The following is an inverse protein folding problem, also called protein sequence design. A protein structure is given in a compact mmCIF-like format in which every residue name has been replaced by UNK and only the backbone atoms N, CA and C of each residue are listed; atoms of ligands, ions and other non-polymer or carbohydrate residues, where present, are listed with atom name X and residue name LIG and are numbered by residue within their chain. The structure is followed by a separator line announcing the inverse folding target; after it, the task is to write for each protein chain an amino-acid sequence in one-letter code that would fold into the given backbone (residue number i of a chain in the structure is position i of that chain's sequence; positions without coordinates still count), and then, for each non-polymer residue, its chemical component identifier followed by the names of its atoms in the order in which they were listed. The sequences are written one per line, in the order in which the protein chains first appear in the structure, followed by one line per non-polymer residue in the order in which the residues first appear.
data_IF_960148305683
#
_entry.id   IF_960148305683
#
_cell.length_a   1.000
_cell.length_b   1.000
_cell.length_c   1.000
_cell.angle_alpha   90.00
_cell.angle_beta   90.00
_cell.angle_gamma   90.00
#
_symmetry.space_group_name_H-M   'P 1'
#
loop_
_entity.id
_entity.type
_entity.pdbx_description
1 polymer ?
#
# COMPACT_ATOMS: atom_id res chain seq x y z
N UNK A 1 -20.81 -36.55 44.83
CA UNK A 1 -21.46 -35.42 44.56
C UNK A 1 -21.09 -34.70 45.18
N UNK A 2 -20.38 -33.32 45.13
CA UNK A 2 -19.83 -32.48 45.93
C UNK A 2 -21.09 -31.50 45.72
N UNK A 3 -21.40 -30.28 47.07
CA UNK A 3 -22.02 -29.71 47.12
C UNK A 3 -21.82 -27.70 46.21
N UNK A 4 -22.93 -27.22 45.46
CA UNK A 4 -22.69 -26.22 45.19
C UNK A 4 -22.82 -25.39 46.46
N UNK A 5 -21.85 -24.12 46.31
CA UNK A 5 -22.52 -22.68 47.25
C UNK A 5 -20.76 -21.64 47.15
N UNK A 6 -21.46 -20.53 47.09
CA UNK A 6 -21.00 -19.42 47.76
C UNK A 6 -19.83 -18.70 46.97
N UNK A 7 -19.69 -17.91 46.27
CA UNK A 7 -18.86 -16.85 46.41
C UNK A 7 -18.00 -16.06 47.19
N UNK A 8 -16.88 -15.56 46.92
CA UNK A 8 -16.45 -13.87 46.96
C UNK A 8 -15.18 -14.10 47.09
N UNK A 9 -14.41 -13.41 46.14
CA UNK A 9 -12.98 -12.62 45.91
C UNK A 9 -13.42 -11.41 45.83
N UNK A 10 -13.26 -10.58 46.31
CA UNK A 10 -13.44 -8.55 45.76
C UNK A 10 -11.89 -8.37 45.88
N UNK A 11 -11.21 -8.11 44.68
CA UNK A 11 -10.07 -6.70 44.96
C UNK A 11 -8.48 -7.49 45.23
N UNK A 12 -7.79 -7.29 43.97
CA UNK A 12 -6.74 -7.84 43.79
C UNK A 12 -6.14 -6.61 42.66
N UNK A 13 -5.59 -4.89 43.25
CA UNK A 13 -5.09 -4.05 42.34
C UNK A 13 -3.84 -4.51 42.07
N UNK A 14 -3.35 -3.44 40.15
CA UNK A 14 -2.10 -3.50 39.57
C UNK A 14 -1.14 -4.70 39.23
N UNK A 15 -0.84 -4.38 38.02
CA UNK A 15 -0.03 -3.35 37.50
C UNK A 15 0.16 -4.05 36.01
N UNK A 16 0.79 -3.14 34.83
CA UNK A 16 0.83 -2.89 33.76
C UNK A 16 1.33 -3.80 32.81
N UNK A 17 0.35 -3.88 31.60
CA UNK A 17 0.87 -4.62 30.56
C UNK A 17 0.26 -3.57 29.42
N UNK A 18 1.46 -3.22 28.71
CA UNK A 18 1.03 -2.75 27.35
C UNK A 18 0.48 -3.82 26.09
N UNK A 19 -0.60 -3.42 26.00
CA UNK A 19 -0.75 -4.48 25.04
C UNK A 19 -0.78 -3.83 23.50
N UNK A 20 1.19 -3.82 23.60
CA UNK A 20 1.26 -4.16 21.95
C UNK A 20 0.52 -5.05 21.40
N UNK A 21 -0.83 -4.66 20.81
CA UNK A 21 -1.76 -5.52 20.01
C UNK A 21 -1.06 -5.66 18.94
N UNK A 22 -0.32 -6.99 18.96
CA UNK A 22 -0.06 -7.22 17.31
C UNK A 22 -1.32 -7.19 16.70
N UNK A 23 -1.21 -6.67 15.30
CA UNK A 23 -2.47 -6.52 14.76
C UNK A 23 -2.97 -7.79 14.34
N UNK A 24 -4.45 -8.28 14.52
CA UNK A 24 -4.37 -9.69 13.84
C UNK A 24 -4.14 -9.51 12.34
N UNK A 25 -3.06 -11.02 12.20
CA UNK A 25 -2.53 -11.67 10.94
C UNK A 25 -3.11 -11.16 9.80
N UNK A 26 -4.36 -10.87 9.62
CA UNK A 26 -5.40 -11.03 8.64
C UNK A 26 -4.81 -9.51 7.83
N UNK A 27 -4.71 -8.42 9.12
CA UNK A 27 -4.61 -7.11 8.49
C UNK A 27 -2.98 -6.83 8.01
N UNK A 28 -2.32 -7.64 8.18
CA UNK A 28 -0.74 -7.60 7.74
C UNK A 28 -0.91 -8.20 6.39
N UNK A 29 -1.69 -9.31 5.95
CA UNK A 29 -1.70 -10.05 4.63
C UNK A 29 -2.33 -9.19 4.09
N UNK A 30 -3.57 -8.68 4.04
CA UNK A 30 -4.27 -7.52 3.76
C UNK A 30 -3.17 -6.37 2.96
N UNK A 31 -2.52 -5.52 3.66
CA UNK A 31 -1.15 -4.70 3.42
C UNK A 31 -0.40 -5.40 2.77
N UNK A 32 0.11 -6.52 3.03
CA UNK A 32 0.92 -7.30 1.78
C UNK A 32 0.57 -7.70 0.40
N UNK A 33 -0.55 -7.97 0.38
CA UNK A 33 -0.98 -8.25 -0.63
C UNK A 33 -1.98 -6.68 -1.25
N UNK A 34 -1.63 -5.58 -0.89
CA UNK A 34 -2.16 -4.60 -1.24
C UNK A 34 -1.21 -3.43 -1.46
N UNK A 35 0.16 -3.74 -1.18
CA UNK A 35 1.53 -3.34 -1.62
C UNK A 35 1.73 -4.24 -2.81
N UNK A 36 1.53 -5.36 -2.85
CA UNK A 36 1.73 -6.09 -4.35
C UNK A 36 1.54 -5.43 -5.27
N UNK A 37 -0.20 -5.37 -5.34
CA UNK A 37 -0.81 -5.07 -6.47
C UNK A 37 -0.52 -3.25 -6.90
N UNK A 38 -0.11 -2.89 -5.75
CA UNK A 38 0.22 -1.13 -6.26
C UNK A 38 1.82 -1.55 -6.77
N UNK A 39 2.71 -2.42 -6.46
CA UNK A 39 3.83 -2.52 -7.15
C UNK A 39 3.95 -2.92 -8.66
N UNK A 40 2.98 -3.69 -8.72
CA UNK A 40 2.49 -4.27 -9.93
C UNK A 40 2.03 -3.09 -11.17
N UNK A 41 0.70 -2.44 -10.07
CA UNK A 41 0.72 -0.97 -10.65
C UNK A 41 1.52 -0.26 -11.34
N UNK A 42 2.89 -0.05 -10.39
CA UNK A 42 3.61 0.66 -10.97
C UNK A 42 4.44 0.30 -12.30
N UNK A 43 4.82 -1.14 -11.85
CA UNK A 43 6.22 -1.87 -12.92
C UNK A 43 5.36 -1.08 -14.89
N UNK A 44 4.05 -1.93 -14.38
CA UNK A 44 2.83 -1.53 -15.59
C UNK A 44 2.89 0.01 -16.08
N UNK A 45 3.10 1.19 -15.30
CA UNK A 45 2.85 2.49 -15.67
C UNK A 45 4.63 2.92 -16.42
N UNK A 46 5.31 2.22 -15.59
CA UNK A 46 6.52 2.75 -15.82
C UNK A 46 7.08 1.93 -17.39
N UNK A 47 6.84 0.63 -17.92
CA UNK A 47 6.53 -0.03 -18.80
C UNK A 47 5.95 0.97 -19.88
N UNK A 48 4.73 1.34 -19.81
CA UNK A 48 4.17 1.89 -20.65
C UNK A 48 4.86 3.47 -21.00
N UNK A 49 5.28 4.19 -19.88
CA UNK A 49 5.82 5.32 -19.83
C UNK A 49 7.27 4.91 -20.72
N UNK A 50 7.88 3.95 -20.63
CA UNK A 50 9.06 3.71 -21.52
C UNK A 50 8.83 3.59 -22.67
N UNK A 51 7.50 2.68 -23.43
CA UNK A 51 7.40 2.74 -24.75
C UNK A 51 6.96 4.14 -25.04
N UNK A 52 6.33 5.13 -24.90
CA UNK A 52 6.04 6.46 -25.26
C UNK A 52 7.52 6.98 -25.51
N UNK A 53 8.69 6.99 -24.28
CA UNK A 53 9.64 7.07 -24.33
C UNK A 53 10.47 7.24 -25.66
N UNK A 54 10.38 5.54 -26.06
CA UNK A 54 10.59 5.33 -26.94
C UNK A 54 10.25 5.63 -28.54
N UNK A 55 9.08 5.59 -28.43
CA UNK A 55 7.98 6.26 -29.69
C UNK A 55 8.19 7.83 -29.71
N UNK A 56 8.56 8.80 -29.05
CA UNK A 56 9.30 10.17 -28.86
C UNK A 56 10.00 10.29 -28.96
N UNK A 57 11.40 9.55 -29.65
CA UNK A 57 12.63 9.55 -30.07
C UNK A 57 12.16 9.49 -31.32
N UNK A 58 11.31 8.79 -32.33
CA UNK A 58 11.23 8.63 -33.83
C UNK A 58 11.33 10.09 -34.38
N UNK A 59 12.21 10.28 -35.11
CA UNK A 59 12.39 11.87 -35.68
C UNK A 59 10.88 12.29 -36.75
N UNK A 60 10.64 11.01 -37.44
CA UNK A 60 9.86 11.08 -38.47
C UNK A 60 7.93 11.11 -37.52
N UNK A 61 8.17 11.34 -36.22
CA UNK A 61 6.79 11.33 -35.80
C UNK A 61 6.33 12.23 -35.84
N UNK A 62 4.83 12.38 -36.06
CA UNK A 62 4.11 14.25 -36.66
C UNK A 62 4.26 14.96 -35.26
N UNK A 63 4.01 16.01 -35.73
CA UNK A 63 4.03 17.22 -34.47
C UNK A 63 2.91 17.01 -33.20
N UNK A 64 1.31 16.59 -34.17
CA UNK A 64 0.37 16.52 -33.14
C UNK A 64 0.26 14.81 -32.44
N UNK A 65 1.08 13.95 -32.87
CA UNK A 65 1.34 12.87 -32.47
C UNK A 65 2.42 12.92 -31.12
N UNK A 66 2.72 13.50 -31.46
CA UNK A 66 4.27 13.95 -30.56
C UNK A 66 3.71 15.11 -29.40
N UNK A 67 2.59 15.62 -29.80
CA UNK A 67 2.31 16.34 -28.61
C UNK A 67 1.01 15.65 -27.52
N UNK A 68 -0.04 14.48 -28.31
CA UNK A 68 -0.45 13.39 -27.82
C UNK A 68 0.52 12.84 -26.97
N UNK A 69 1.40 12.12 -27.69
CA UNK A 69 2.35 11.64 -26.66
C UNK A 69 2.93 12.15 -25.48
N UNK A 70 3.61 13.04 -25.77
CA UNK A 70 3.46 13.87 -24.45
C UNK A 70 3.16 14.31 -23.59
N UNK A 71 1.55 14.25 -23.82
CA UNK A 71 0.62 15.07 -22.51
C UNK A 71 0.09 13.09 -22.23
N UNK A 72 0.27 12.14 -22.83
CA UNK A 72 -0.14 10.79 -22.35
C UNK A 72 0.76 10.46 -21.29
N UNK A 73 1.99 10.84 -21.50
CA UNK A 73 3.35 10.46 -20.77
C UNK A 73 2.93 11.21 -19.25
N UNK A 74 2.64 12.67 -19.42
CA UNK A 74 2.83 13.31 -18.29
C UNK A 74 1.54 12.52 -17.18
N UNK A 75 0.11 11.99 -18.13
CA UNK A 75 -0.96 11.95 -17.33
C UNK A 75 -0.07 10.67 -16.66
N UNK A 76 0.21 9.45 -17.15
CA UNK A 76 0.66 8.47 -16.69
C UNK A 76 2.24 8.41 -15.55
N UNK A 77 3.13 9.56 -15.98
CA UNK A 77 3.62 9.73 -14.68
C UNK A 77 3.24 10.56 -13.41
N UNK A 78 2.01 10.82 -13.30
CA UNK A 78 0.66 11.14 -12.27
C UNK A 78 0.56 10.22 -11.64
N UNK A 79 0.01 9.37 -12.65
CA UNK A 79 -0.58 7.77 -12.21
C UNK A 79 0.90 7.06 -11.07
N UNK A 80 2.13 6.89 -12.25
CA UNK A 80 2.70 6.36 -11.29
C UNK A 80 3.62 7.12 -9.78
N UNK A 81 3.23 8.54 -9.51
CA UNK A 81 3.54 8.92 -8.77
C UNK A 81 2.59 8.96 -7.61
N UNK A 82 1.26 8.89 -7.87
CA UNK A 82 0.06 8.57 -7.17
C UNK A 82 0.62 6.69 -6.34
N UNK A 83 0.88 5.97 -7.05
CA UNK A 83 0.51 4.69 -7.19
C UNK A 83 2.30 4.55 -6.08
N UNK A 84 3.43 5.55 -6.39
CA UNK A 84 4.43 5.39 -5.12
C UNK A 84 3.82 5.72 -3.53
N UNK A 85 3.02 7.16 -4.02
CA UNK A 85 2.68 7.55 -2.55
C UNK A 85 1.82 6.54 -2.48
N UNK A 86 0.74 5.46 -2.79
CA UNK A 86 -0.17 4.18 -1.79
C UNK A 86 1.10 3.30 -1.39
N UNK A 87 2.28 3.08 -1.86
CA UNK A 87 3.22 2.16 -1.77
C UNK A 87 3.36 2.44 -0.62
N UNK A 88 3.78 4.01 -0.49
CA UNK A 88 4.67 4.74 1.08
C UNK A 88 3.63 4.77 2.18
N UNK A 89 2.36 4.71 1.71
CA UNK A 89 0.89 4.80 2.85
C UNK A 89 1.17 3.48 3.53
N UNK A 90 0.86 2.61 2.43
CA UNK A 90 0.85 0.89 3.17
C UNK A 90 2.55 0.22 3.97
N UNK A 91 3.51 1.22 3.53
CA UNK A 91 4.53 1.00 4.15
C UNK A 91 4.66 1.39 5.31
N UNK A 92 4.44 2.80 5.61
CA UNK A 92 3.96 3.57 6.83
C UNK A 92 2.99 2.84 7.87
N UNK A 93 2.11 2.48 7.32
CA UNK A 93 0.82 1.56 7.87
C UNK A 93 1.68 0.20 8.56
N UNK A 94 2.19 -0.55 7.82
CA UNK A 94 2.77 -1.55 7.84
C UNK A 94 4.02 -1.96 8.73
N UNK A 95 4.80 -0.58 8.99
CA UNK A 95 6.09 -0.33 10.45
C UNK A 95 5.09 0.08 11.38
N UNK A 96 4.06 1.18 11.69
CA UNK A 96 3.36 1.24 12.58
C UNK A 96 2.10 0.41 13.35
N UNK A 97 2.54 -0.44 12.61
CA UNK A 97 1.67 -1.73 13.07
C UNK A 97 1.92 -2.18 14.71
N UNK A 98 1.76 -2.26 15.83
CA UNK A 98 2.03 -2.56 17.13
C UNK A 98 2.20 -3.60 17.45
#
# INVERSE_FOLDING_TARGET
MLVSGVISWAYLPQVPGEATTSPPRQHVQWYEQELQDWRQRRDFLDAQIADIEARLKDPTLPTAERTALAHQKRELEGERRNADEWIQRIFQRLIHIP
#
